data_IF_882632922209
#
_entry.id   IF_882632922209
#
_cell.length_a   1.000
_cell.length_b   1.000
_cell.length_c   1.000
_cell.angle_alpha   90.00
_cell.angle_beta   90.00
_cell.angle_gamma   90.00
#
_symmetry.space_group_name_H-M   'P 1'
#
loop_
_entity.id
_entity.type
_entity.pdbx_description
1 polymer ?
#
# COMPACT_ATOMS: atom_id res chain seq x y z
N UNK A 1 22.12 42.33 8.41
CA UNK A 1 20.64 41.68 8.02
C UNK A 1 20.94 40.41 8.81
N UNK A 2 20.44 40.13 9.97
CA UNK A 2 20.02 38.62 10.55
C UNK A 2 19.21 38.31 10.01
N UNK A 3 19.68 36.94 9.21
CA UNK A 3 18.60 35.98 8.01
C UNK A 3 17.57 35.39 9.20
N UNK A 4 16.22 35.88 9.37
CA UNK A 4 15.58 35.25 10.14
C UNK A 4 15.48 33.77 9.68
N UNK A 5 15.56 32.76 10.99
CA UNK A 5 15.21 31.47 10.72
C UNK A 5 14.06 31.29 10.45
N UNK A 6 14.45 30.20 9.07
CA UNK A 6 12.62 30.22 8.67
C UNK A 6 11.93 29.06 9.38
N UNK A 7 11.13 29.46 9.26
CA UNK A 7 10.34 28.35 10.63
C UNK A 7 10.22 26.58 10.03
N UNK A 8 10.68 25.90 8.96
CA UNK A 8 10.42 24.97 8.13
C UNK A 8 11.90 25.02 7.24
N UNK A 9 12.60 24.32 7.70
CA UNK A 9 13.71 24.93 7.05
C UNK A 9 14.33 23.23 6.04
N UNK A 10 13.74 22.26 6.40
CA UNK A 10 13.75 21.03 5.71
C UNK A 10 12.41 20.98 4.59
N UNK A 11 11.57 21.64 4.52
CA UNK A 11 10.36 21.69 3.90
C UNK A 11 10.63 22.59 2.38
N UNK A 12 10.16 21.47 1.49
CA UNK A 12 10.61 21.84 0.33
C UNK A 12 9.82 23.71 -0.03
N UNK A 13 10.23 24.74 -0.72
CA UNK A 13 9.36 25.46 -1.71
C UNK A 13 8.58 25.10 -2.64
N UNK A 14 8.35 24.28 -3.32
CA UNK A 14 7.03 23.42 -3.81
C UNK A 14 6.12 22.89 -2.88
N UNK A 15 6.53 22.17 -1.80
CA UNK A 15 5.52 22.05 -0.50
C UNK A 15 4.66 23.73 0.32
N UNK A 16 5.32 24.20 0.33
CA UNK A 16 5.14 25.54 0.72
C UNK A 16 3.88 26.52 -0.22
N UNK A 17 4.45 26.85 -1.47
CA UNK A 17 3.40 27.51 -2.25
C UNK A 17 2.39 26.22 -2.65
N UNK A 18 2.26 25.31 -2.58
CA UNK A 18 1.34 24.48 -2.73
C UNK A 18 0.33 24.41 -1.91
N UNK A 19 0.50 24.40 -0.65
CA UNK A 19 -0.38 24.67 0.48
C UNK A 19 -0.85 25.92 0.53
N UNK A 20 0.03 27.01 0.68
CA UNK A 20 -0.24 28.41 0.21
C UNK A 20 -1.79 28.57 -0.57
N UNK A 21 -1.85 28.19 -1.89
CA UNK A 21 -2.94 27.94 -3.08
C UNK A 21 -3.55 27.54 -2.90
N UNK A 22 -3.71 26.07 -2.17
CA UNK A 22 -4.96 25.42 -1.60
C UNK A 22 -5.69 25.96 -0.31
N UNK A 23 -5.17 26.69 0.41
CA UNK A 23 -5.68 27.18 1.61
C UNK A 23 -5.39 28.87 1.43
N UNK A 24 -5.94 29.06 0.23
CA UNK A 24 -6.58 30.70 0.00
C UNK A 24 -7.38 31.06 0.61
N UNK A 25 -7.92 32.13 1.44
CA UNK A 25 -8.95 32.47 1.85
C UNK A 25 -10.00 32.96 0.99
N UNK A 26 -9.79 34.02 0.06
CA UNK A 26 -10.65 33.54 -1.03
C UNK A 26 -10.90 32.82 -1.81
N UNK A 27 -12.18 31.86 -1.91
CA UNK A 27 -12.54 30.84 -3.04
C UNK A 27 -12.46 30.72 -4.20
N UNK A 28 -12.70 32.25 -4.93
CA UNK A 28 -12.33 32.50 -6.35
C UNK A 28 -10.97 32.36 -6.96
N UNK A 29 -10.05 33.04 -5.61
CA UNK A 29 -8.65 32.96 -6.11
C UNK A 29 -7.52 31.01 -5.72
N UNK A 30 -8.67 30.69 -4.96
CA UNK A 30 -8.29 29.17 -4.32
C UNK A 30 -8.14 28.33 -5.16
N UNK A 31 -7.23 27.18 -5.33
CA UNK A 31 -6.44 26.80 -6.28
C UNK A 31 -7.37 25.53 -6.15
N UNK A 32 -7.93 24.88 -7.35
CA UNK A 32 -9.24 23.93 -7.96
C UNK A 32 -8.56 22.44 -7.79
N UNK A 33 -9.48 21.41 -6.85
CA UNK A 33 -8.62 20.12 -6.95
C UNK A 33 -7.60 19.60 -8.16
N UNK A 34 -8.61 20.05 -9.52
CA UNK A 34 -8.33 20.14 -10.93
C UNK A 34 -6.81 20.52 -10.89
N UNK A 35 -6.63 21.74 -10.67
CA UNK A 35 -5.20 22.49 -10.74
C UNK A 35 -4.58 21.27 -9.63
N UNK A 36 -4.98 21.77 -8.51
CA UNK A 36 -3.73 21.01 -7.63
C UNK A 36 -3.72 19.47 -7.94
N UNK A 37 -4.14 18.64 -8.90
CA UNK A 37 -3.47 17.23 -9.17
C UNK A 37 -2.25 17.87 -9.88
N UNK A 38 -2.44 19.07 -10.88
CA UNK A 38 -1.18 19.19 -12.01
C UNK A 38 -0.38 19.90 -11.03
N UNK A 39 -0.78 20.09 -9.79
CA UNK A 39 0.71 21.04 -9.16
C UNK A 39 2.28 20.27 -9.24
N UNK A 40 3.75 20.84 -9.66
CA UNK A 40 4.54 19.95 -9.45
C UNK A 40 5.22 18.88 -8.27
N UNK A 41 4.39 19.68 -7.06
CA UNK A 41 4.67 18.77 -5.84
C UNK A 41 4.04 17.80 -5.85
N UNK A 42 2.58 17.59 -6.08
CA UNK A 42 2.07 16.54 -6.33
C UNK A 42 2.50 15.58 -7.44
N UNK A 43 2.67 16.05 -8.79
CA UNK A 43 3.08 14.99 -9.84
C UNK A 43 4.80 14.50 -9.37
N UNK A 44 5.67 15.45 -9.13
CA UNK A 44 6.65 14.72 -8.50
C UNK A 44 6.69 13.84 -7.79
N UNK A 45 6.28 14.04 -6.18
CA UNK A 45 5.61 12.95 -4.94
C UNK A 45 4.76 11.79 -6.15
N UNK A 46 4.30 11.83 -6.92
CA UNK A 46 3.30 10.85 -7.60
C UNK A 46 4.72 9.89 -7.69
N UNK A 47 5.22 10.34 -9.21
CA UNK A 47 6.62 10.06 -9.88
C UNK A 47 7.60 9.31 -8.58
N UNK A 48 7.79 10.04 -7.46
CA UNK A 48 8.88 9.16 -6.54
C UNK A 48 8.24 8.46 -5.34
N UNK A 49 6.94 8.12 -5.58
CA UNK A 49 6.50 7.42 -4.53
C UNK A 49 6.54 5.68 -4.83
N UNK A 50 7.49 5.35 -4.73
CA UNK A 50 7.95 3.76 -5.22
C UNK A 50 6.22 3.34 -4.82
N UNK A 51 5.67 3.03 -6.27
CA UNK A 51 5.06 1.57 -6.29
C UNK A 51 5.24 0.88 -6.25
N UNK A 52 6.01 0.27 -4.89
CA UNK A 52 6.71 -0.83 -4.17
C UNK A 52 5.34 -1.72 -4.56
N UNK A 53 5.19 -3.09 -5.49
CA UNK A 53 4.26 -3.79 -5.59
C UNK A 53 4.25 -4.60 -3.80
N UNK A 54 3.11 -3.83 -3.23
CA UNK A 54 3.24 -4.38 -1.92
C UNK A 54 2.61 -5.43 -1.64
N UNK A 55 1.89 -6.67 -2.70
CA UNK A 55 1.83 -7.66 -3.15
C UNK A 55 3.13 -8.56 -2.57
N UNK A 56 4.02 -8.52 -3.25
CA UNK A 56 5.44 -8.62 -3.59
C UNK A 56 6.20 -8.70 -2.26
N UNK A 57 6.43 -7.66 -1.89
CA UNK A 57 6.90 -7.36 -0.58
C UNK A 57 6.15 -8.64 1.02
N UNK A 58 5.09 -8.34 0.52
CA UNK A 58 4.04 -9.27 1.75
C UNK A 58 4.47 -10.77 1.34
N UNK A 59 4.29 -10.99 -0.12
CA UNK A 59 4.51 -12.21 -0.27
C UNK A 59 5.92 -13.04 0.22
N UNK A 60 7.04 -12.04 -0.18
CA UNK A 60 8.36 -12.58 0.15
C UNK A 60 8.67 -12.52 1.85
N UNK A 61 7.82 -11.36 2.63
CA UNK A 61 8.12 -11.58 3.93
C UNK A 61 7.21 -13.35 4.07
N UNK A 62 6.42 -13.28 4.15
CA UNK A 62 5.63 -14.39 4.44
C UNK A 62 6.07 -15.68 4.33
N UNK A 63 6.62 -16.00 2.72
CA UNK A 63 7.92 -16.52 2.32
C UNK A 63 9.24 -16.96 3.24
N UNK A 64 9.41 -16.09 3.71
CA UNK A 64 10.87 -15.57 4.67
C UNK A 64 10.51 -15.54 6.80
N UNK A 65 8.74 -15.55 6.54
CA UNK A 65 8.76 -16.15 8.14
C UNK A 65 8.04 -17.96 7.85
N UNK A 66 8.23 -18.09 6.67
CA UNK A 66 7.63 -20.21 6.84
C UNK A 66 9.12 -20.61 6.93
N UNK A 67 9.74 -20.22 6.08
CA UNK A 67 11.33 -20.75 5.52
C UNK A 67 11.94 -21.12 7.34
N UNK A 68 12.15 -19.70 7.83
CA UNK A 68 12.72 -19.67 9.75
C UNK A 68 12.23 -20.80 10.12
N UNK A 69 10.98 -21.53 10.02
CA UNK A 69 10.03 -22.45 10.43
C UNK A 69 10.65 -23.63 9.95
N UNK A 70 11.48 -24.45 9.33
CA UNK A 70 11.74 -25.12 9.00
C UNK A 70 13.15 -25.72 8.33
N UNK A 71 13.53 -24.84 9.04
CA UNK A 71 15.42 -24.92 9.62
C UNK A 71 15.60 -25.21 10.93
N UNK A 72 14.89 -26.10 11.71
CA UNK A 72 15.33 -26.71 12.77
C UNK A 72 14.92 -28.10 12.35
N UNK A 73 16.38 -28.72 11.98
CA UNK A 73 16.73 -30.14 12.04
C UNK A 73 17.86 -30.53 13.03
N UNK A 74 16.99 -31.17 14.00
CA UNK A 74 17.35 -31.80 15.38
C UNK A 74 16.61 -31.19 16.09
N UNK A 75 15.12 -30.95 17.00
CA UNK A 75 14.58 -31.09 18.13
C UNK A 75 13.27 -32.09 17.77
N UNK A 76 13.59 -32.62 19.35
CA UNK A 76 12.25 -34.07 19.59
C UNK A 76 10.82 -33.89 19.14
N UNK A 77 10.11 -34.62 19.49
CA UNK A 77 8.61 -34.76 19.28
C UNK A 77 8.27 -33.61 20.12
N UNK A 78 7.18 -33.12 19.35
CA UNK A 78 6.45 -32.12 20.37
C UNK A 78 5.00 -32.56 20.25
N UNK A 79 4.11 -33.06 20.82
CA UNK A 79 3.22 -34.09 20.73
C UNK A 79 1.89 -32.96 21.30
N UNK A 80 1.52 -32.00 20.70
CA UNK A 80 0.50 -30.94 20.01
C UNK A 80 0.12 -30.86 19.00
N UNK A 81 -1.69 -31.21 19.25
CA UNK A 81 -2.97 -30.50 18.94
C UNK A 81 -2.74 -31.40 17.37
N UNK A 82 -3.82 -31.56 17.17
CA UNK A 82 -4.98 -32.13 15.96
C UNK A 82 -5.25 -31.16 15.11
N UNK A 83 -4.53 -31.00 13.95
CA UNK A 83 -5.10 -30.25 12.74
C UNK A 83 -6.26 -30.48 12.62
N UNK A 84 -7.28 -29.36 12.15
CA UNK A 84 -8.02 -29.82 11.72
C UNK A 84 -7.93 -30.12 10.41
N UNK A 85 -8.19 -31.31 9.14
CA UNK A 85 -8.03 -31.66 7.79
C UNK A 85 -9.41 -30.63 7.02
N UNK A 86 -10.36 -29.88 7.83
CA UNK A 86 -11.63 -29.27 7.15
C UNK A 86 -11.49 -28.18 6.34
N UNK A 87 -10.24 -27.19 6.34
CA UNK A 87 -9.82 -26.59 5.64
C UNK A 87 -9.65 -26.36 3.92
N UNK A 88 -9.11 -27.60 3.79
CA UNK A 88 -8.77 -27.91 2.27
C UNK A 88 -10.15 -28.06 1.09
N UNK A 89 -10.98 -28.44 2.17
CA UNK A 89 -12.41 -28.80 1.23
C UNK A 89 -13.30 -27.75 1.18
N UNK A 90 -13.44 -27.01 2.00
CA UNK A 90 -13.48 -25.17 2.35
C UNK A 90 -12.96 -24.26 1.08
N UNK A 91 -12.18 -24.69 0.71
CA UNK A 91 -10.88 -23.55 0.46
C UNK A 91 -11.63 -24.44 -1.46
N UNK A 92 -11.44 -25.64 -2.20
CA UNK A 92 -11.67 -26.01 -3.31
C UNK A 92 -13.43 -25.73 -3.98
N UNK A 93 -14.48 -25.18 -2.77
CA UNK A 93 -15.63 -25.35 -2.97
C UNK A 93 -15.53 -23.68 -3.86
N UNK A 94 -14.60 -23.12 -2.25
CA UNK A 94 -14.65 -21.40 -2.99
C UNK A 94 -14.32 -20.99 -4.44
N UNK A 95 -13.00 -21.78 -4.67
CA UNK A 95 -12.65 -21.64 -5.61
C UNK A 95 -13.37 -22.08 -6.75
N UNK A 96 -14.18 -22.98 -6.78
CA UNK A 96 -15.34 -23.59 -7.92
C UNK A 96 -16.42 -22.81 -8.13
N UNK A 97 -17.09 -21.73 -7.18
CA UNK A 97 -17.87 -20.71 -6.60
C UNK A 97 -17.45 -19.77 -7.56
N UNK A 98 -16.16 -19.37 -7.75
CA UNK A 98 -15.64 -18.29 -7.84
C UNK A 98 -15.38 -18.45 -9.45
N UNK A 99 -14.78 -19.48 -9.91
CA UNK A 99 -14.79 -19.91 -11.29
C UNK A 99 -16.44 -20.00 -12.50
N UNK A 100 -17.25 -20.73 -11.52
CA UNK A 100 -18.72 -20.29 -11.52
C UNK A 100 -18.77 -18.72 -12.39
N UNK A 101 -19.04 -18.58 -11.24
CA UNK A 101 -19.21 -16.99 -11.66
C UNK A 101 -18.71 -16.39 -12.42
N UNK A 102 -17.57 -16.16 -12.59
CA UNK A 102 -16.65 -15.68 -13.80
C UNK A 102 -16.93 -15.74 -15.12
N UNK A 103 -17.40 -17.42 -15.25
CA UNK A 103 -18.25 -17.81 -16.76
C UNK A 103 -19.44 -17.30 -16.80
N UNK A 104 -20.18 -17.07 -15.29
CA UNK A 104 -21.48 -16.50 -15.80
C UNK A 104 -21.71 -15.25 -16.20
N UNK A 105 -20.53 -14.16 -15.88
CA UNK A 105 -20.02 -12.46 -16.03
C UNK A 105 -19.91 -12.59 -17.48
N UNK A 106 -19.20 -13.55 -17.88
CA UNK A 106 -18.49 -13.84 -19.66
C UNK A 106 -19.52 -14.03 -20.45
N UNK A 107 -20.87 -14.68 -19.97
CA UNK A 107 -21.98 -14.77 -21.10
C UNK A 107 -22.92 -13.62 -21.05
N UNK A 108 -22.93 -12.65 -20.37
CA UNK A 108 -23.54 -11.51 -20.69
C UNK A 108 -22.88 -10.53 -21.24
#
# INVERSE_FOLDING_TARGET
>A
MPKECEPWPSVSNLAKDFVDRVVTVDPNERMTASQALKHPWIVTMAASSSMKNLHRSISQNLLKRASSRCQSTKSAQSTRSSRSTKSNKSRRVRERELRELNLRYQKQ
#
